data_IF_223995651262
#
_entry.id   IF_223995651262
#
_cell.length_a   1.000
_cell.length_b   1.000
_cell.length_c   1.000
_cell.angle_alpha   90.00
_cell.angle_beta   90.00
_cell.angle_gamma   90.00
#
_symmetry.space_group_name_H-M   'P 1'
#
loop_
_entity.id
_entity.type
_entity.pdbx_description
1 polymer ?
#
# COMPACT_ATOMS: atom_id res chain seq x y z
N UNK A 1 -12.20 20.62 -18.03
CA UNK A 1 -10.44 20.77 -17.69
C UNK A 1 -10.62 19.41 -16.68
N UNK A 2 -9.28 18.50 -16.96
CA UNK A 2 -9.71 17.23 -15.90
C UNK A 2 -8.43 17.63 -14.93
N UNK A 3 -8.64 18.37 -13.57
CA UNK A 3 -7.60 18.51 -12.79
C UNK A 3 -6.77 17.19 -12.50
N UNK A 4 -5.90 16.83 -12.30
CA UNK A 4 -4.94 15.49 -11.56
C UNK A 4 -5.12 16.14 -10.64
N UNK A 5 -5.77 15.96 -9.17
CA UNK A 5 -5.23 15.86 -7.94
C UNK A 5 -4.13 14.88 -7.15
N UNK A 6 -3.20 15.57 -7.06
CA UNK A 6 -1.41 15.02 -6.62
C UNK A 6 -1.81 15.12 -4.82
N UNK A 7 -2.48 13.97 -4.53
CA UNK A 7 -2.09 13.96 -3.10
C UNK A 7 -0.53 14.04 -2.57
N UNK A 8 -0.20 14.77 -1.91
CA UNK A 8 0.98 14.68 -1.32
C UNK A 8 1.45 13.78 0.19
N UNK A 9 1.47 12.77 -0.01
CA UNK A 9 1.01 12.08 1.13
C UNK A 9 2.95 11.84 1.69
N UNK A 10 3.07 11.83 2.71
CA UNK A 10 4.35 11.70 3.08
C UNK A 10 4.21 10.70 3.85
N UNK A 11 4.57 8.93 3.34
CA UNK A 11 4.29 7.87 4.33
C UNK A 11 5.47 7.63 5.68
N UNK A 12 4.69 8.53 6.36
CA UNK A 12 5.92 8.07 7.69
C UNK A 12 5.59 6.43 7.93
N UNK A 13 6.53 5.78 8.82
CA UNK A 13 6.57 4.54 9.16
C UNK A 13 5.87 4.23 9.90
N UNK A 14 5.44 3.44 10.43
CA UNK A 14 4.38 2.63 11.56
C UNK A 14 5.74 2.94 13.10
N UNK A 15 6.42 2.32 12.75
CA UNK A 15 7.74 2.48 13.60
C UNK A 15 7.96 3.59 14.35
N UNK A 16 8.41 4.65 13.30
CA UNK A 16 8.64 6.29 13.60
C UNK A 16 7.07 6.51 14.44
N UNK A 17 6.29 6.47 13.96
CA UNK A 17 5.03 6.82 14.84
C UNK A 17 4.89 6.52 16.02
N UNK A 18 5.51 5.36 16.16
CA UNK A 18 4.91 5.03 17.81
C UNK A 18 6.03 5.22 18.65
N UNK A 19 7.19 5.79 18.00
CA UNK A 19 8.47 6.51 19.06
C UNK A 19 8.22 7.97 19.24
N UNK A 20 7.29 8.69 18.06
CA UNK A 20 7.14 9.86 18.05
C UNK A 20 5.78 10.00 19.31
N UNK A 21 4.91 9.17 19.07
CA UNK A 21 3.63 8.89 20.34
C UNK A 21 4.68 8.87 21.56
N UNK A 22 5.76 8.08 21.83
CA UNK A 22 6.37 7.55 22.98
C UNK A 22 5.58 6.16 23.30
N UNK A 23 5.08 6.05 22.24
CA UNK A 23 4.36 4.25 22.61
C UNK A 23 5.24 2.89 23.09
N UNK A 24 6.69 3.19 22.96
CA UNK A 24 7.66 2.20 23.00
C UNK A 24 9.06 3.44 22.91
N UNK A 25 10.29 3.00 23.74
CA UNK A 25 11.40 4.05 23.96
C UNK A 25 12.76 3.22 23.25
N UNK A 26 12.05 2.41 22.40
CA UNK A 26 13.27 1.96 21.31
C UNK A 26 12.73 1.58 19.45
N UNK A 27 14.25 1.94 19.12
CA UNK A 27 13.17 1.67 17.28
C UNK A 27 12.99 0.17 17.97
N UNK A 28 13.98 -0.79 18.06
CA UNK A 28 13.86 -2.26 18.22
C UNK A 28 12.47 -2.41 18.25
N UNK A 29 12.17 -2.71 19.89
CA UNK A 29 10.81 -2.15 19.94
C UNK A 29 9.42 -1.73 18.95
N UNK A 30 9.80 -0.69 17.93
CA UNK A 30 8.62 -0.29 17.59
C UNK A 30 9.45 -0.92 16.00
N UNK A 31 9.83 -1.48 15.65
CA UNK A 31 10.23 -1.97 14.69
C UNK A 31 9.62 -3.81 14.66
N UNK A 32 9.86 -4.37 15.90
CA UNK A 32 8.78 -5.41 16.14
C UNK A 32 7.30 -5.30 16.27
N UNK A 33 7.05 -4.44 17.07
CA UNK A 33 5.51 -4.18 16.60
C UNK A 33 5.11 -3.56 15.35
N UNK A 34 6.25 -2.77 14.46
CA UNK A 34 5.86 -2.69 12.85
C UNK A 34 5.45 -4.42 12.13
N UNK A 35 6.88 -5.38 12.55
CA UNK A 35 6.26 -6.23 11.97
C UNK A 35 5.15 -7.07 12.12
N UNK A 36 4.30 -6.64 13.20
CA UNK A 36 3.46 -7.92 13.82
C UNK A 36 2.24 -7.24 12.90
N UNK A 37 2.29 -5.67 13.02
CA UNK A 37 1.07 -4.95 12.26
C UNK A 37 1.51 -5.01 11.01
N UNK A 38 2.49 -5.46 10.11
CA UNK A 38 2.20 -6.06 8.69
C UNK A 38 1.72 -7.12 8.37
N UNK A 39 2.11 -8.31 9.24
CA UNK A 39 1.24 -9.62 9.40
C UNK A 39 -0.11 -9.80 9.31
N UNK A 40 -0.78 -8.41 10.20
CA UNK A 40 -2.08 -8.35 10.45
C UNK A 40 -2.46 -7.59 9.21
N UNK A 41 -2.01 -6.27 8.73
CA UNK A 41 -2.39 -5.65 7.75
C UNK A 41 -2.49 -6.70 6.41
N UNK A 42 -1.65 -7.93 6.09
CA UNK A 42 -1.85 -9.02 4.96
C UNK A 42 -3.33 -9.89 5.31
N UNK A 43 -3.67 -9.64 6.53
CA UNK A 43 -5.00 -10.82 7.32
C UNK A 43 -4.65 -11.90 8.02
N UNK A 44 -3.35 -11.57 8.39
CA UNK A 44 -3.11 -12.39 9.30
C UNK A 44 -3.82 -12.51 10.69
N UNK A 45 -4.34 -13.35 11.20
CA UNK A 45 -5.10 -13.67 12.27
C UNK A 45 -3.94 -13.65 13.27
N UNK A 46 -3.31 -12.10 14.58
CA UNK A 46 -2.45 -12.63 15.02
C UNK A 46 -2.25 -13.06 16.47
N UNK A 47 -3.38 -13.51 17.10
CA UNK A 47 -3.92 -14.28 17.46
C UNK A 47 -3.19 -16.05 17.80
N UNK A 48 -3.33 -16.32 16.47
CA UNK A 48 -2.84 -17.44 16.07
C UNK A 48 -1.17 -17.57 16.38
N UNK A 49 -0.44 -16.45 16.15
CA UNK A 49 0.56 -15.98 15.82
C UNK A 49 1.62 -15.82 17.27
N UNK A 50 0.90 -15.08 18.07
CA UNK A 50 1.59 -14.27 19.29
C UNK A 50 0.80 -15.35 20.49
N UNK A 51 1.51 -15.36 21.68
CA UNK A 51 0.67 -15.44 23.10
C UNK A 51 -0.33 -14.19 23.29
N UNK A 52 -0.77 -14.48 24.03
CA UNK A 52 -1.66 -13.45 24.71
C UNK A 52 -1.56 -12.25 25.10
N UNK A 53 -0.58 -12.31 25.84
CA UNK A 53 0.43 -11.15 26.63
C UNK A 53 1.25 -10.29 25.48
N UNK A 54 1.61 -10.80 24.41
CA UNK A 54 2.40 -9.97 23.60
C UNK A 54 1.30 -9.59 22.66
N UNK A 55 0.17 -10.45 22.12
CA UNK A 55 -0.80 -10.15 21.30
C UNK A 55 -1.37 -8.42 22.36
N UNK A 56 -1.65 -8.04 23.60
CA UNK A 56 -2.07 -7.15 24.46
C UNK A 56 -1.22 -6.06 24.08
N UNK A 57 0.28 -6.41 24.45
CA UNK A 57 1.04 -5.54 24.60
C UNK A 57 1.41 -4.67 23.00
N UNK A 58 1.12 -5.11 21.76
CA UNK A 58 1.34 -4.63 20.44
C UNK A 58 0.13 -3.98 20.62
N UNK A 59 -1.43 -4.58 20.34
CA UNK A 59 -2.49 -3.89 20.37
C UNK A 59 -2.52 -2.50 21.13
N UNK A 60 -1.85 -2.43 22.63
CA UNK A 60 -2.10 -1.25 23.25
C UNK A 60 -1.38 -0.23 22.98
N UNK A 61 0.28 -0.77 21.83
CA UNK A 61 0.97 0.37 21.44
C UNK A 61 0.10 0.79 19.72
N UNK A 62 -0.11 0.03 18.89
CA UNK A 62 -0.73 0.73 17.94
C UNK A 62 -1.90 1.12 18.21
N UNK A 63 -2.82 1.08 19.54
CA UNK A 63 -4.11 1.88 19.52
C UNK A 63 -3.39 3.44 20.06
N UNK A 64 -2.32 3.74 20.37
CA UNK A 64 -1.85 4.98 20.26
C UNK A 64 -1.81 5.64 19.29
N UNK A 65 -1.58 4.88 18.33
CA UNK A 65 -1.45 5.52 16.39
C UNK A 65 -2.86 5.27 15.86
N UNK A 66 -3.76 4.95 16.48
CA UNK A 66 -5.15 4.70 16.03
C UNK A 66 -5.59 3.56 15.13
N UNK A 67 -4.86 2.25 15.41
CA UNK A 67 -4.68 1.11 14.94
C UNK A 67 -5.13 0.07 15.73
N UNK A 68 -6.38 -0.44 15.83
CA UNK A 68 -6.88 -1.71 16.62
C UNK A 68 -6.69 -2.75 15.96
N UNK A 69 -5.83 -3.77 16.09
CA UNK A 69 -5.46 -5.35 15.60
C UNK A 69 -6.50 -6.36 16.08
N UNK A 70 -7.53 -5.75 17.09
CA UNK A 70 -8.62 -6.61 17.84
C UNK A 70 -9.80 -7.26 16.69
N UNK A 71 -9.88 -6.80 15.75
CA UNK A 71 -10.53 -6.43 14.50
C UNK A 71 -9.51 -7.24 13.24
N UNK A 72 -10.34 -8.10 12.83
CA UNK A 72 -9.43 -8.14 11.50
C UNK A 72 -9.51 -7.36 10.34
N UNK A 73 -8.44 -7.52 9.81
CA UNK A 73 -8.01 -6.36 8.68
C UNK A 73 -8.73 -7.29 7.37
N UNK A 74 -9.37 -5.86 7.09
CA UNK A 74 -10.26 -6.10 5.40
C UNK A 74 -9.40 -6.06 4.78
N UNK A 75 -8.66 -7.09 4.09
CA UNK A 75 -7.51 -7.48 2.83
C UNK A 75 -8.22 -6.98 1.59
N UNK A 76 -9.60 -6.94 1.13
CA UNK A 76 -10.36 -6.51 0.52
C UNK A 76 -10.61 -5.47 -0.37
N UNK A 77 -10.22 -4.48 0.69
CA UNK A 77 -10.34 -3.36 0.44
C UNK A 77 -8.51 -2.51 0.42
N UNK A 78 -7.68 -3.69 0.18
CA UNK A 78 -6.72 -2.91 0.02
C UNK A 78 -5.84 -2.41 -0.84
N UNK A 79 -5.80 -1.44 -1.51
CA UNK A 79 -5.75 -1.08 -2.52
C UNK A 79 -4.41 -1.83 -3.24
N UNK A 80 -4.64 -2.59 -4.41
CA UNK A 80 -3.23 -3.52 -5.04
C UNK A 80 -2.27 -2.47 -4.86
N UNK A 81 -0.89 -2.50 -4.18
CA UNK A 81 -0.14 -1.71 -4.88
C UNK A 81 0.12 -1.81 -5.80
N UNK A 82 0.36 -0.45 -6.72
CA UNK A 82 0.08 -0.72 -8.05
C UNK A 82 1.73 -1.13 -8.62
N UNK A 83 2.22 -2.54 -9.23
CA UNK A 83 3.46 -2.90 -9.04
C UNK A 83 4.05 -2.43 -10.57
N UNK A 84 3.16 -1.43 -11.29
CA UNK A 84 4.03 -0.82 -12.11
C UNK A 84 3.33 0.69 -12.79
N UNK A 85 3.13 1.20 -13.12
CA UNK A 85 2.60 2.40 -13.77
C UNK A 85 3.27 2.41 -15.01
N UNK A 86 3.38 1.86 -15.81
CA UNK A 86 4.70 2.66 -16.72
C UNK A 86 3.76 3.27 -17.64
N UNK A 87 4.02 4.60 -17.85
CA UNK A 87 3.44 5.47 -18.67
C UNK A 87 3.52 5.42 -20.22
N UNK A 88 2.35 4.62 -20.89
CA UNK A 88 2.27 4.43 -22.53
C UNK A 88 2.35 5.83 -23.02
N UNK A 89 3.54 5.95 -23.80
CA UNK A 89 3.57 7.36 -24.41
C UNK A 89 3.00 6.81 -26.07
N UNK A 90 1.68 7.54 -26.12
CA UNK A 90 0.64 7.05 -27.44
C UNK A 90 1.86 8.46 -28.39
N UNK A 91 2.94 7.25 -29.39
CA UNK A 91 3.65 8.25 -31.13
C UNK A 91 2.44 8.18 -31.96
N UNK A 92 2.38 8.45 -33.04
CA UNK A 92 2.17 8.38 -34.32
C UNK A 92 2.27 7.46 -35.10
N UNK A 93 1.80 6.36 -35.46
CA UNK A 93 2.46 5.37 -36.20
C UNK A 93 2.46 5.62 -37.87
N UNK A 94 4.17 5.62 -38.09
CA UNK A 94 4.05 5.63 -39.19
C UNK A 94 3.56 4.41 -39.84
N UNK A 95 2.89 5.08 -41.59
CA UNK A 95 2.56 3.53 -42.30
C UNK A 95 3.75 3.23 -43.17
N UNK A 96 4.06 1.74 -42.89
CA UNK A 96 4.75 0.63 -43.15
C UNK A 96 5.07 0.85 -44.45
N UNK A 97 6.05 0.58 -44.81
CA UNK A 97 6.96 1.14 -46.37
C UNK A 97 5.85 -0.28 -47.37
N UNK A 98 5.96 -1.33 -46.81
CA UNK A 98 4.74 -2.30 -47.81
C UNK A 98 2.92 -1.95 -47.47
N UNK A 99 2.98 -1.00 -46.55
CA UNK A 99 1.06 -0.97 -46.72
C UNK A 99 0.86 0.03 -47.97
N UNK A 100 -0.18 -0.75 -48.93
CA UNK A 100 -0.42 0.14 -49.92
C UNK A 100 -2.20 1.06 -49.90
N UNK A 101 -2.65 2.08 -49.19
CA UNK A 101 -4.20 2.20 -49.07
C UNK A 101 -5.12 1.32 -50.02
N UNK A 102 -6.29 0.80 -50.11
CA UNK A 102 -7.33 1.03 -51.05
C UNK A 102 -7.10 1.85 -52.15
N UNK A 103 -7.44 1.99 -52.98
CA UNK A 103 -8.13 2.57 -53.66
C UNK A 103 -9.79 2.13 -54.72
N UNK A 104 -10.07 3.18 -53.84
CA UNK A 104 -11.20 3.07 -53.71
C UNK A 104 -11.61 3.03 -55.59
N UNK A 105 -12.53 1.79 -56.36
CA UNK A 105 -12.95 1.80 -57.10
C UNK A 105 -13.73 3.13 -58.36
N UNK A 106 -13.23 3.58 -59.24
CA UNK A 106 -14.42 4.98 -59.33
C UNK A 106 -14.96 4.11 -60.19
N UNK A 107 -16.62 4.44 -59.96
CA UNK A 107 -17.75 3.60 -60.85
C UNK A 107 -17.98 4.60 -62.08
#
# INVERSE_FOLDING_TARGET
MKTIQINHDEHVSIAHQLLEVGAVNTLRKANTTMSYFTLWQNGTDLRQVLNQSQFYEHKSRLKKVGIDIGQPFDVTRMCPTLRRSEVIEVKPLSIPSWYQLPVVAKS
#
